data_IF_770566216604
#
_entry.id   IF_770566216604
#
_cell.length_a   1.000
_cell.length_b   1.000
_cell.length_c   1.000
_cell.angle_alpha   90.00
_cell.angle_beta   90.00
_cell.angle_gamma   90.00
#
_symmetry.space_group_name_H-M   'P 1'
#
loop_
_entity.id
_entity.type
_entity.pdbx_description
1 polymer ?
#
# COMPACT_ATOMS: atom_id res chain seq x y z
N UNK A 1 -64.55 2.09 4.52
CA UNK A 1 -63.44 2.81 4.94
C UNK A 1 -62.15 1.05 5.32
N UNK A 2 -61.84 0.34 3.98
CA UNK A 2 -61.19 -1.41 4.29
C UNK A 2 -60.02 -0.72 3.74
N UNK A 3 -60.11 -0.19 2.65
CA UNK A 3 -58.53 -0.31 2.32
C UNK A 3 -57.80 1.41 2.59
N UNK A 4 -58.72 2.34 3.24
CA UNK A 4 -57.47 3.10 4.29
C UNK A 4 -57.00 2.09 5.17
N UNK A 5 -57.54 1.01 5.68
CA UNK A 5 -57.01 0.65 6.85
C UNK A 5 -56.08 -0.65 6.56
N UNK A 6 -55.78 -1.15 5.03
CA UNK A 6 -55.29 -2.20 4.32
C UNK A 6 -53.56 -1.31 4.21
N UNK A 7 -53.84 -0.49 3.43
CA UNK A 7 -52.65 1.02 3.66
C UNK A 7 -52.39 1.00 4.51
N UNK A 8 -52.72 1.53 5.67
CA UNK A 8 -52.17 2.13 6.61
C UNK A 8 -51.01 0.94 7.19
N UNK A 9 -51.84 -0.42 7.14
CA UNK A 9 -51.24 -1.65 7.88
C UNK A 9 -49.63 -1.93 6.70
N UNK A 10 -50.00 -2.08 5.60
CA UNK A 10 -48.93 -2.08 4.62
C UNK A 10 -47.71 -0.92 4.89
N UNK A 11 -48.13 0.21 4.88
CA UNK A 11 -47.34 0.87 5.14
C UNK A 11 -46.55 1.00 6.63
N UNK A 12 -47.21 0.71 7.49
CA UNK A 12 -46.76 0.00 9.05
C UNK A 12 -45.55 -0.98 9.20
N UNK A 13 -45.76 -1.60 8.26
CA UNK A 13 -45.09 -3.43 7.87
C UNK A 13 -44.16 -2.72 6.87
N UNK A 14 -43.63 -1.79 5.85
CA UNK A 14 -42.89 -1.15 5.38
C UNK A 14 -41.65 -0.86 6.30
N UNK A 15 -42.45 0.25 7.08
CA UNK A 15 -41.41 0.87 8.24
C UNK A 15 -40.23 -0.32 8.98
N UNK A 16 -41.15 -1.17 9.31
CA UNK A 16 -41.06 -2.31 10.09
C UNK A 16 -39.80 -2.96 9.60
N UNK A 17 -40.17 -3.58 8.31
CA UNK A 17 -39.27 -3.64 7.28
C UNK A 17 -38.12 -3.53 6.80
N UNK A 18 -37.73 -2.06 6.69
CA UNK A 18 -36.80 -1.18 6.69
C UNK A 18 -35.71 -1.24 7.73
N UNK A 19 -36.36 -0.93 8.99
CA UNK A 19 -36.15 -1.13 9.93
C UNK A 19 -35.01 -2.05 10.10
N UNK A 20 -35.75 -3.18 10.12
CA UNK A 20 -35.12 -4.84 10.07
C UNK A 20 -33.74 -4.87 8.77
N UNK A 21 -34.33 -4.25 7.92
CA UNK A 21 -32.83 -3.86 6.74
C UNK A 21 -31.49 -3.41 7.23
N UNK A 22 -32.21 -2.12 7.83
CA UNK A 22 -31.18 -0.88 8.70
C UNK A 22 -30.15 -1.98 9.94
N UNK A 23 -31.05 -2.38 10.66
CA UNK A 23 -29.98 -3.22 11.63
C UNK A 23 -29.25 -4.51 11.20
N UNK A 24 -29.83 -4.92 10.09
CA UNK A 24 -28.63 -5.87 9.17
C UNK A 24 -27.51 -5.27 9.02
N UNK A 25 -27.75 -4.16 7.87
CA UNK A 25 -26.55 -3.13 7.53
C UNK A 25 -25.48 -3.02 8.51
N UNK A 26 -26.17 -2.35 9.95
CA UNK A 26 -25.52 -1.82 10.80
C UNK A 26 -24.55 -3.12 10.85
N UNK A 27 -25.12 -4.55 11.58
CA UNK A 27 -24.53 -5.28 11.92
C UNK A 27 -23.63 -5.79 10.86
N UNK A 28 -23.50 -5.76 9.80
CA UNK A 28 -22.45 -5.99 8.46
C UNK A 28 -21.26 -5.09 8.44
N UNK A 29 -22.11 -3.66 9.21
CA UNK A 29 -20.54 -2.49 8.97
C UNK A 29 -19.99 -2.95 10.28
N UNK A 30 -20.70 -3.31 11.29
CA UNK A 30 -20.15 -3.90 12.50
C UNK A 30 -18.65 -4.84 12.38
N UNK A 31 -19.48 -5.79 11.40
CA UNK A 31 -18.48 -7.27 11.67
C UNK A 31 -17.28 -7.07 10.24
N UNK A 32 -17.56 -6.10 9.38
CA UNK A 32 -16.51 -5.64 8.95
C UNK A 32 -15.71 -4.88 9.14
N UNK A 33 -15.55 -3.74 10.17
CA UNK A 33 -15.04 -2.47 10.62
C UNK A 33 -15.33 -1.54 9.64
N UNK A 34 -15.94 -1.64 8.25
CA UNK A 34 -16.02 -0.77 7.46
C UNK A 34 -17.40 -0.13 7.12
N UNK A 35 -17.01 1.56 7.00
CA UNK A 35 -18.35 2.30 7.04
C UNK A 35 -19.06 2.03 5.62
N UNK A 36 -18.25 1.59 4.45
CA UNK A 36 -18.81 1.73 3.63
C UNK A 36 -18.45 -0.09 3.04
N UNK A 37 -19.48 -0.81 3.00
CA UNK A 37 -19.44 -2.50 2.62
C UNK A 37 -19.70 -2.57 1.60
N UNK A 38 -20.31 -1.82 0.59
CA UNK A 38 -21.13 -2.32 -0.76
C UNK A 38 -21.24 -1.00 -1.56
N UNK A 39 -20.49 -0.83 -3.05
CA UNK A 39 -20.20 0.29 -3.45
C UNK A 39 -21.58 1.26 -4.22
N UNK A 40 -22.54 0.27 -3.77
CA UNK A 40 -23.89 0.85 -3.72
C UNK A 40 -24.41 2.00 -3.01
N UNK A 41 -24.08 1.86 -1.30
CA UNK A 41 -24.49 2.49 -0.74
C UNK A 41 -23.91 3.45 -0.98
N UNK A 42 -22.47 4.20 -1.00
CA UNK A 42 -21.93 5.28 -0.89
C UNK A 42 -20.81 4.97 -2.53
N UNK A 43 -20.89 5.55 -3.75
CA UNK A 43 -20.59 5.72 -4.84
C UNK A 43 -19.05 6.09 -4.89
N UNK A 44 -19.42 7.58 -4.25
CA UNK A 44 -18.45 8.28 -4.08
C UNK A 44 -17.46 7.96 -2.93
N UNK A 45 -17.26 7.16 -1.97
CA UNK A 45 -16.40 6.93 -0.93
C UNK A 45 -16.10 5.65 -1.74
N UNK A 46 -16.44 4.63 -2.78
CA UNK A 46 -15.86 3.68 -2.81
C UNK A 46 -14.92 4.01 -4.03
N UNK A 47 -15.35 5.04 -4.96
CA UNK A 47 -13.97 5.61 -6.03
C UNK A 47 -12.95 6.46 -5.38
N UNK A 48 -13.69 7.06 -4.46
CA UNK A 48 -12.16 7.29 -3.42
C UNK A 48 -11.34 6.55 -2.51
N UNK A 49 -12.08 5.50 -2.23
CA UNK A 49 -11.52 4.30 -1.58
C UNK A 49 -10.04 3.41 -2.46
N UNK A 50 -10.66 3.47 -3.50
CA UNK A 50 -10.20 2.85 -4.96
C UNK A 50 -8.98 3.41 -5.79
N UNK A 51 -8.69 4.96 -5.30
CA UNK A 51 -7.71 5.67 -5.90
C UNK A 51 -6.73 5.79 -4.93
N UNK A 52 -7.60 5.86 -3.36
CA UNK A 52 -6.41 5.98 -2.46
C UNK A 52 -5.74 4.23 -2.57
N UNK A 53 -6.20 3.34 -2.46
CA UNK A 53 -5.54 1.97 -2.62
C UNK A 53 -4.63 1.99 -3.73
N UNK A 54 -5.20 2.51 -5.09
CA UNK A 54 -4.25 2.50 -6.46
C UNK A 54 -3.28 3.31 -5.81
N UNK A 55 -3.20 4.49 -5.36
CA UNK A 55 -1.96 5.34 -5.08
C UNK A 55 -1.25 4.63 -4.06
N UNK A 56 -1.79 3.80 -2.83
CA UNK A 56 -1.15 2.88 -1.83
C UNK A 56 -0.11 1.98 -2.87
N UNK A 57 -1.13 1.13 -3.48
CA UNK A 57 -0.26 0.27 -4.85
C UNK A 57 0.94 0.77 -5.22
N UNK A 58 1.15 1.81 -5.88
CA UNK A 58 2.24 2.54 -6.17
C UNK A 58 3.09 3.09 -5.40
N UNK A 59 2.55 3.53 -4.72
CA UNK A 59 4.10 3.89 -2.78
C UNK A 59 4.65 2.89 -2.74
N UNK A 60 3.85 1.10 -2.79
CA UNK A 60 4.77 0.29 -2.41
C UNK A 60 5.31 -0.49 -3.64
N UNK A 61 5.15 -0.08 -4.51
CA UNK A 61 6.46 -0.24 -5.92
C UNK A 61 7.28 0.43 -5.92
N UNK A 62 7.40 2.14 -5.59
CA UNK A 62 8.54 3.05 -5.21
C UNK A 62 9.39 2.80 -3.82
N UNK A 63 8.50 2.19 -2.70
CA UNK A 63 9.41 1.55 -2.17
C UNK A 63 10.22 0.59 -2.29
N UNK A 64 9.99 -0.36 -2.92
CA UNK A 64 10.62 -1.17 -2.86
C UNK A 64 12.04 -1.35 -4.23
N UNK A 65 11.40 -0.36 -5.33
CA UNK A 65 12.39 0.41 -6.25
C UNK A 65 13.72 0.97 -5.22
N UNK A 66 13.41 2.04 -4.36
CA UNK A 66 14.03 2.73 -3.82
C UNK A 66 15.02 1.71 -2.95
N UNK A 67 14.23 0.55 -2.22
CA UNK A 67 15.38 -0.29 -1.96
C UNK A 67 16.45 -1.33 -2.37
N UNK A 68 15.69 -1.47 -3.83
CA UNK A 68 16.61 -1.84 -4.96
C UNK A 68 17.83 -1.27 -5.12
N UNK A 69 17.44 0.23 -5.37
CA UNK A 69 18.69 1.41 -5.50
C UNK A 69 19.37 1.46 -4.42
N UNK A 70 19.61 1.31 -3.76
CA UNK A 70 20.14 1.00 -2.27
C UNK A 70 21.54 0.30 -2.02
N UNK A 71 20.44 -1.17 -2.28
CA UNK A 71 21.20 -1.80 -2.60
C UNK A 71 22.29 -2.05 -3.67
N UNK A 72 21.98 -1.64 -4.89
CA UNK A 72 23.04 -1.19 -5.94
C UNK A 72 24.03 -0.25 -5.87
N UNK A 73 23.84 0.97 -4.82
CA UNK A 73 24.77 1.49 -4.40
C UNK A 73 25.32 1.26 -3.55
N UNK A 74 25.49 0.27 -2.42
CA UNK A 74 25.88 -0.39 -1.35
C UNK A 74 27.01 -1.42 -2.25
N UNK A 75 26.06 -2.16 -3.37
CA UNK A 75 27.17 -2.80 -3.90
C UNK A 75 28.10 -2.37 -4.63
N UNK A 76 28.13 -1.19 -5.43
CA UNK A 76 29.13 -0.24 -5.83
C UNK A 76 29.86 0.30 -4.90
N UNK A 77 29.38 0.81 -3.60
CA UNK A 77 30.27 1.19 -2.85
C UNK A 77 31.30 0.34 -2.28
N UNK A 78 30.79 -1.13 -2.12
CA UNK A 78 31.58 -2.03 -1.45
C UNK A 78 32.90 -2.54 -2.86
N UNK A 79 32.09 -2.60 -4.02
CA UNK A 79 33.32 -2.70 -5.12
C UNK A 79 34.22 -1.54 -5.04
N UNK A 80 34.01 -0.36 -5.00
CA UNK A 80 34.74 0.73 -5.16
C UNK A 80 35.65 0.88 -4.28
N UNK A 81 35.29 0.52 -2.31
CA UNK A 81 36.08 0.02 -1.92
C UNK A 81 37.17 -1.18 -1.80
N UNK A 82 36.63 -2.09 -2.41
CA UNK A 82 37.39 -3.32 -2.11
C UNK A 82 38.78 -2.77 -3.72
N UNK A 83 38.50 -2.18 -4.40
CA UNK A 83 38.94 -1.42 -5.19
C UNK A 83 40.16 -0.60 -4.80
N UNK A 84 39.85 0.23 -3.75
CA UNK A 84 40.88 1.32 -3.32
C UNK A 84 41.74 0.63 -1.80
N UNK A 85 41.24 -0.64 -1.71
CA UNK A 85 41.50 -1.55 -0.16
C UNK A 85 43.32 -2.44 -1.61
N UNK A 86 43.02 -2.78 -2.66
CA UNK A 86 43.65 -3.67 -3.32
C UNK A 86 44.93 -2.80 -4.19
N UNK A 87 44.07 -1.49 -4.23
CA UNK A 87 45.19 0.25 -4.80
C UNK A 87 45.37 0.71 -3.68
N UNK A 88 46.43 0.15 -2.61
CA UNK A 88 47.01 0.51 -1.36
C UNK A 88 47.62 2.25 -2.13
N UNK A 89 47.38 3.23 -1.69
CA UNK A 89 47.47 4.29 -2.14
C UNK A 89 48.95 4.63 -2.76
N UNK A 90 49.64 4.30 -3.52
CA UNK A 90 51.32 4.52 -3.60
C UNK A 90 51.56 5.89 -3.53
N UNK A 91 51.00 7.01 -3.07
CA UNK A 91 51.20 8.01 -2.72
C UNK A 91 53.00 7.89 -2.41
N UNK A 92 53.62 8.36 -3.44
CA UNK A 92 54.80 8.94 -3.26
C UNK A 92 56.14 7.85 -3.30
N UNK A 93 56.87 7.61 -4.66
CA UNK A 93 58.17 6.64 -4.74
C UNK A 93 57.79 4.92 -4.19
N UNK A 94 57.44 4.72 -3.10
CA UNK A 94 57.74 3.56 -2.97
C UNK A 94 56.77 2.01 -3.72
N UNK A 95 56.34 2.88 -5.12
CA UNK A 95 55.55 1.43 -5.58
C UNK A 95 56.54 1.50 -7.00
N UNK A 96 57.37 1.64 -7.17
CA UNK A 96 58.44 1.37 -8.53
C UNK A 96 59.28 0.47 -8.02
N UNK A 97 59.55 0.07 -6.42
CA UNK A 97 60.73 -0.66 -6.46
C UNK A 97 60.14 -2.21 -5.86
N UNK A 98 58.71 -2.42 -6.18
CA UNK A 98 58.21 -4.24 -5.81
C UNK A 98 58.09 -4.60 -6.93
N UNK A 99 58.22 -3.68 -8.51
CA UNK A 99 57.70 -4.69 -9.96
C UNK A 99 58.71 -4.90 -10.28
N UNK A 100 59.86 -4.63 -9.56
CA UNK A 100 61.34 -5.31 -10.41
C UNK A 100 62.20 -6.44 -9.36
N UNK A 101 61.48 -6.59 -8.73
CA UNK A 101 62.39 -7.97 -7.63
C UNK A 101 61.71 -9.15 -7.72
N UNK A 102 60.67 -9.62 -8.75
CA UNK A 102 60.16 -10.72 -9.74
C UNK A 102 60.88 -10.87 -11.22
N UNK A 103 61.66 -11.42 -10.73
CA UNK A 103 62.58 -11.31 -11.92
C UNK A 103 63.57 -11.97 -11.68
#
# INVERSE_FOLDING_TARGET
MRFSTQMMYQQNMRGITNSQAEWMKYGEQMSTGKRVVNSSDDPIAASQAVVLSQAQAQNSQYTLARTFATQKVSLEESVLSQRHHRYPECSGKNCLRQQWHLE
#
